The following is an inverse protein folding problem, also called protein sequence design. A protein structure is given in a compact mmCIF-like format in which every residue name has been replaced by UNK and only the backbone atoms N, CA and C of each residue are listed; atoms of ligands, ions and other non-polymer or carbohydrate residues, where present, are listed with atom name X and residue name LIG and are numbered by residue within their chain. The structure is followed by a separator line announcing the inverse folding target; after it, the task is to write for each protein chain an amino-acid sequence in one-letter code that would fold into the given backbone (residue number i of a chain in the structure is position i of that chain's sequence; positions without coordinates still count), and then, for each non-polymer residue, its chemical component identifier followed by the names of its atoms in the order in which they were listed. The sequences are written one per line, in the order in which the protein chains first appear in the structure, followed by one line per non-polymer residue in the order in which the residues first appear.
data_IF_429170405028
#
_entry.id   IF_429170405028
#
_cell.length_a   1.000
_cell.length_b   1.000
_cell.length_c   1.000
_cell.angle_alpha   90.00
_cell.angle_beta   90.00
_cell.angle_gamma   90.00
#
_symmetry.space_group_name_H-M   'P 1'
#
loop_
_entity.id
_entity.type
_entity.pdbx_description
1 polymer ?
#
# COMPACT_ATOMS: atom_id res chain seq x y z
N UNK A 1 -1.65 -21.23 4.70
CA UNK A 1 -2.63 -21.09 6.16
C UNK A 1 -4.18 -20.49 5.95
N UNK A 2 -5.25 -20.89 6.55
CA UNK A 2 -6.00 -20.39 6.60
C UNK A 2 -6.17 -19.82 8.35
N UNK A 3 -7.61 -19.09 8.07
CA UNK A 3 -7.34 -17.91 9.37
C UNK A 3 -7.77 -18.81 10.71
N UNK A 4 -8.17 -19.96 11.20
CA UNK A 4 -7.97 -21.04 11.85
C UNK A 4 -6.95 -21.75 12.27
N UNK A 5 -5.93 -21.64 11.42
CA UNK A 5 -4.52 -22.39 11.25
C UNK A 5 -3.70 -20.99 12.20
N UNK A 6 -4.03 -19.80 11.34
CA UNK A 6 -2.86 -18.62 11.93
C UNK A 6 -3.78 -18.47 13.47
N UNK A 7 -5.02 -18.28 13.64
CA UNK A 7 -5.53 -18.17 15.24
C UNK A 7 -4.89 -19.31 16.13
N UNK A 8 -4.88 -20.31 15.70
CA UNK A 8 -4.19 -21.61 16.86
C UNK A 8 -2.87 -21.17 16.76
N UNK A 9 -1.99 -20.98 15.63
CA UNK A 9 -0.57 -20.45 16.13
C UNK A 9 -0.13 -19.50 16.91
N UNK A 10 -1.30 -18.39 16.57
CA UNK A 10 -1.31 -17.29 17.14
C UNK A 10 -1.12 -18.09 19.31
N UNK A 11 -2.13 -18.35 19.26
CA UNK A 11 -2.69 -19.13 20.52
C UNK A 11 -1.40 -19.96 21.33
N UNK A 12 -1.22 -20.66 20.71
CA UNK A 12 0.48 -21.13 20.54
C UNK A 12 1.57 -20.42 20.88
N UNK A 13 1.87 -19.13 20.26
CA UNK A 13 2.99 -18.43 20.36
C UNK A 13 2.69 -17.41 21.30
N UNK A 14 1.47 -17.11 22.18
CA UNK A 14 1.06 -16.50 23.07
C UNK A 14 0.72 -17.34 24.72
N UNK A 15 1.18 -18.47 24.39
CA UNK A 15 0.91 -18.84 25.76
C UNK A 15 -0.76 -19.46 26.19
N UNK A 16 -1.60 -19.41 25.08
CA UNK A 16 -3.13 -19.09 25.40
C UNK A 16 -4.06 -19.98 24.66
N UNK A 17 -3.56 -21.66 25.09
CA UNK A 17 -3.98 -22.53 24.51
C UNK A 17 -5.63 -23.11 25.61
N UNK A 18 -4.97 -22.94 26.90
CA UNK A 18 -6.49 -23.45 28.12
C UNK A 18 -7.56 -22.11 27.68
N UNK A 19 -8.75 -22.91 27.67
CA UNK A 19 -9.73 -22.11 28.14
C UNK A 19 -9.96 -22.04 29.47
N UNK A 20 -10.33 -20.48 30.05
CA UNK A 20 -10.69 -19.72 28.89
C UNK A 20 -9.53 -18.83 28.76
N UNK A 21 -9.59 -18.71 27.05
CA UNK A 21 -8.61 -17.50 26.73
C UNK A 21 -8.62 -16.05 26.94
N UNK A 22 -7.30 -15.68 27.29
CA UNK A 22 -7.36 -14.05 27.21
C UNK A 22 -8.00 -13.06 26.79
N UNK A 23 -7.33 -13.77 25.21
CA UNK A 23 -8.05 -13.30 23.75
C UNK A 23 -9.40 -13.52 22.93
N UNK A 24 -10.02 -13.47 22.51
CA UNK A 24 -11.39 -14.05 21.58
C UNK A 24 -11.07 -13.86 20.51
N UNK A 25 -11.82 -15.10 19.92
CA UNK A 25 -10.97 -15.07 18.17
C UNK A 25 -10.96 -14.27 17.39
N UNK A 26 -12.26 -13.32 17.87
CA UNK A 26 -12.49 -12.32 17.14
C UNK A 26 -11.62 -11.03 17.15
N UNK A 27 -11.37 -10.96 18.35
CA UNK A 27 -9.59 -10.02 18.28
C UNK A 27 -8.90 -10.69 17.86
N UNK A 28 -8.32 -11.79 17.69
CA UNK A 28 -6.94 -12.28 17.14
C UNK A 28 -7.48 -12.13 15.50
N UNK A 29 -8.71 -12.59 15.36
CA UNK A 29 -8.69 -12.30 13.62
C UNK A 29 -8.78 -10.79 12.84
N UNK A 30 -8.99 -9.81 14.18
CA UNK A 30 -8.72 -8.06 13.60
C UNK A 30 -7.68 -7.89 13.85
N UNK A 31 -6.89 -8.06 14.51
CA UNK A 31 -5.01 -8.51 14.30
C UNK A 31 -4.38 -9.16 13.27
N UNK A 32 -4.90 -10.27 12.84
CA UNK A 32 -4.39 -11.20 12.16
C UNK A 32 -4.72 -10.02 10.55
N UNK A 33 -6.01 -9.51 10.24
CA UNK A 33 -6.41 -8.70 9.12
C UNK A 33 -5.44 -7.51 9.15
N UNK A 34 -5.32 -6.77 10.49
CA UNK A 34 -4.02 -5.22 10.20
C UNK A 34 -2.89 -6.30 9.84
N UNK A 35 -2.57 -7.51 10.33
CA UNK A 35 -1.02 -7.99 10.22
C UNK A 35 -1.02 -7.78 8.64
N UNK A 36 -2.33 -8.41 7.48
CA UNK A 36 -1.98 -8.91 6.23
C UNK A 36 -2.40 -7.63 5.92
N UNK A 37 -2.53 -6.45 6.07
CA UNK A 37 -2.51 -5.15 5.52
C UNK A 37 -1.28 -4.29 5.47
N UNK A 38 -0.46 -4.27 6.97
CA UNK A 38 0.72 -3.79 7.22
C UNK A 38 2.03 -4.61 6.48
N UNK A 39 1.44 -6.11 5.94
CA UNK A 39 2.36 -6.79 5.43
C UNK A 39 2.62 -6.39 3.87
N UNK A 40 1.48 -6.51 3.46
CA UNK A 40 1.25 -5.85 2.29
C UNK A 40 1.66 -4.83 1.80
N UNK A 41 1.81 -3.48 3.09
CA UNK A 41 2.52 -2.23 2.83
C UNK A 41 3.61 -1.61 2.97
N UNK A 42 4.47 -2.80 3.89
CA UNK A 42 5.90 -2.80 4.10
C UNK A 42 6.16 -3.37 3.15
N UNK A 43 5.84 -4.86 2.40
CA UNK A 43 6.65 -5.86 1.54
C UNK A 43 6.41 -5.36 0.25
N UNK A 44 5.04 -4.78 -0.06
CA UNK A 44 4.59 -4.22 -1.43
C UNK A 44 4.25 -5.46 -1.91
N UNK A 45 3.54 -6.37 -1.21
CA UNK A 45 3.48 -7.89 -1.40
C UNK A 45 2.27 -8.02 -2.64
N UNK A 46 0.86 -7.02 -3.15
CA UNK A 46 0.02 -6.94 -3.92
C UNK A 46 0.24 -5.96 -4.95
N UNK A 47 0.78 -6.76 -5.74
CA UNK A 47 0.62 -5.40 -6.99
C UNK A 47 -0.35 -5.84 -8.45
N UNK A 48 -0.95 -4.68 -8.35
CA UNK A 48 -2.67 -4.76 -9.40
C UNK A 48 -2.68 -4.31 -10.43
N UNK A 49 -2.81 -4.75 -11.31
CA UNK A 49 -2.48 -4.73 -12.83
C UNK A 49 -3.70 -4.99 -13.88
N UNK A 50 -4.41 -6.00 -13.49
CA UNK A 50 -5.54 -6.69 -13.69
C UNK A 50 -6.94 -6.35 -13.65
N UNK A 51 -7.47 -5.50 -12.67
CA UNK A 51 -8.66 -5.03 -12.37
C UNK A 51 -9.04 -4.22 -13.08
N UNK A 52 -10.23 -3.96 -14.06
CA UNK A 52 -10.75 -2.78 -14.42
C UNK A 52 -11.39 -2.01 -13.28
N UNK A 53 -11.62 -2.49 -12.06
CA UNK A 53 -12.28 -1.53 -11.51
C UNK A 53 -11.40 -0.70 -10.89
N UNK A 54 -10.04 -0.67 -10.49
CA UNK A 54 -9.04 -0.51 -9.58
C UNK A 54 -8.25 0.23 -10.71
N UNK A 55 -7.64 -0.60 -11.93
CA UNK A 55 -6.53 -0.04 -12.66
C UNK A 55 -7.05 0.85 -14.06
N UNK A 56 -8.14 0.58 -14.07
CA UNK A 56 -8.94 1.75 -15.31
C UNK A 56 -10.07 2.92 -14.73
N UNK A 57 -9.48 4.20 -15.17
CA UNK A 57 -10.56 5.27 -14.91
C UNK A 57 -10.84 6.26 -16.24
N UNK A 58 -11.97 6.18 -16.34
CA UNK A 58 -12.71 6.52 -17.19
C UNK A 58 -12.11 8.62 -17.40
N UNK A 59 -11.07 8.96 -18.26
CA UNK A 59 -10.66 10.37 -18.40
C UNK A 59 -11.81 10.93 -18.88
N UNK A 60 -11.84 12.35 -18.94
CA UNK A 60 -12.61 13.24 -19.61
C UNK A 60 -12.06 14.41 -19.78
N UNK A 61 -12.47 15.41 -21.38
CA UNK A 61 -11.41 16.36 -21.52
C UNK A 61 -11.62 17.42 -20.31
N UNK A 62 -10.67 18.18 -20.46
CA UNK A 62 -10.25 19.25 -19.60
C UNK A 62 -10.42 18.70 -18.05
N UNK A 63 -10.53 17.78 -17.59
CA UNK A 63 -10.80 17.24 -16.55
C UNK A 63 -9.41 16.74 -15.56
N UNK A 64 -8.94 17.30 -14.76
CA UNK A 64 -7.67 17.31 -14.37
C UNK A 64 -7.11 15.89 -13.23
N UNK A 65 -8.36 16.03 -12.21
CA UNK A 65 -8.20 15.30 -11.62
C UNK A 65 -9.30 14.15 -10.98
N UNK A 66 -9.07 13.01 -10.70
CA UNK A 66 -10.00 11.47 -10.88
C UNK A 66 -9.60 10.70 -9.47
N UNK A 67 -10.81 10.24 -8.56
CA UNK A 67 -10.39 9.66 -7.88
C UNK A 67 -9.70 8.16 -8.04
N UNK A 68 -8.87 8.06 -7.17
CA UNK A 68 -7.89 6.54 -6.81
C UNK A 68 -8.88 5.82 -5.98
N UNK A 69 -9.06 4.26 -6.43
CA UNK A 69 -9.41 3.34 -5.68
C UNK A 69 -8.59 2.60 -4.59
N UNK A 70 -9.98 3.11 -3.27
CA UNK A 70 -9.05 3.10 -2.06
C UNK A 70 -8.47 2.24 -1.70
N UNK A 71 -8.68 1.12 -2.23
CA UNK A 71 -7.18 -0.14 -2.07
C UNK A 71 -5.90 0.55 -2.58
N UNK A 72 -5.84 1.04 -3.28
CA UNK A 72 -4.40 1.60 -3.96
C UNK A 72 -4.19 2.61 -3.37
N UNK A 73 -2.56 2.57 -2.78
CA UNK A 73 -1.96 3.09 -2.07
C UNK A 73 -0.26 3.61 -2.60
N UNK A 74 0.14 2.87 -3.76
CA UNK A 74 1.02 3.11 -4.54
C UNK A 74 1.11 2.76 -5.87
N UNK A 75 1.38 3.68 -6.49
CA UNK A 75 1.06 3.54 -8.34
C UNK A 75 2.42 3.67 -8.85
N UNK A 76 2.75 2.32 -9.79
CA UNK A 76 3.97 2.41 -10.55
C UNK A 76 4.48 2.33 -11.34
N UNK A 77 3.32 2.04 -12.43
CA UNK A 77 3.01 2.38 -13.83
C UNK A 77 1.85 3.39 -14.08
N UNK A 78 1.84 4.34 -15.19
CA UNK A 78 0.59 5.12 -15.16
C UNK A 78 0.81 5.02 -16.80
N UNK A 79 -0.34 5.45 -17.53
CA UNK A 79 -0.58 5.41 -19.27
C UNK A 79 -1.82 6.49 -19.65
N UNK A 80 -1.73 7.04 -20.48
CA UNK A 80 -3.32 7.79 -20.87
C UNK A 80 -3.96 7.31 -22.67
N UNK A 81 -4.75 6.59 -22.45
CA UNK A 81 -4.84 6.35 -23.65
C UNK A 81 -5.77 7.37 -23.85
N UNK A 82 -5.50 7.91 -24.94
CA UNK A 82 -6.08 9.11 -25.51
C UNK A 82 -7.77 8.46 -26.72
N UNK A 83 -8.98 8.83 -26.93
CA UNK A 83 -9.94 8.29 -27.63
C UNK A 83 -9.31 8.26 -28.72
N UNK A 84 -9.07 7.10 -29.88
CA UNK A 84 -8.83 7.18 -31.34
C UNK A 84 -7.19 7.48 -31.49
N UNK A 85 -6.38 7.32 -30.37
CA UNK A 85 -4.97 6.91 -30.31
C UNK A 85 -4.72 5.42 -30.71
N UNK A 86 -3.31 4.95 -31.57
CA UNK A 86 -3.30 3.41 -31.37
C UNK A 86 -2.70 2.97 -30.79
N UNK A 87 -2.28 3.88 -29.37
CA UNK A 87 -1.13 3.25 -28.32
C UNK A 87 -1.21 4.01 -27.26
N UNK A 88 -1.48 4.08 -25.93
CA UNK A 88 -1.24 4.27 -24.84
C UNK A 88 0.22 5.47 -24.29
N UNK A 89 -0.07 6.67 -23.96
CA UNK A 89 1.16 7.01 -24.34
C UNK A 89 0.98 7.17 -22.26
N UNK A 90 2.64 6.77 -22.01
CA UNK A 90 3.26 6.52 -20.59
C UNK A 90 3.45 8.28 -19.71
N UNK A 91 3.26 8.22 -18.39
CA UNK A 91 3.50 9.45 -17.90
C UNK A 91 3.93 9.35 -16.54
N UNK A 92 4.86 10.46 -16.64
CA UNK A 92 5.69 10.65 -15.23
C UNK A 92 5.17 10.89 -14.26
N UNK A 93 5.24 10.73 -13.22
CA UNK A 93 4.81 10.48 -11.88
C UNK A 93 5.97 11.42 -11.61
N UNK A 94 5.27 12.70 -10.61
CA UNK A 94 5.74 13.62 -10.74
C UNK A 94 5.59 13.81 -9.01
N UNK A 95 6.22 15.04 -8.28
CA UNK A 95 5.69 15.76 -7.13
C UNK A 95 5.27 16.93 -7.70
N UNK A 96 4.47 17.63 -6.81
CA UNK A 96 4.12 18.76 -6.74
C UNK A 96 5.34 20.06 -6.96
N UNK A 97 5.61 19.86 -5.98
CA UNK A 97 7.28 20.53 -6.07
C UNK A 97 8.39 20.40 -6.89
N UNK A 98 8.16 19.15 -7.63
CA UNK A 98 8.76 19.07 -8.84
C UNK A 98 8.61 19.67 -9.93
N UNK A 99 7.47 20.17 -10.31
CA UNK A 99 6.36 20.99 -11.37
C UNK A 99 6.72 22.21 -10.85
N UNK A 100 6.44 22.52 -9.59
CA UNK A 100 6.42 24.32 -9.44
C UNK A 100 8.16 24.66 -9.97
N UNK A 101 8.99 23.66 -9.66
CA UNK A 101 10.50 23.68 -9.95
C UNK A 101 10.19 24.15 -11.30
N UNK A 102 10.11 23.10 -11.83
CA UNK A 102 10.72 22.25 -13.25
C UNK A 102 9.68 22.95 -13.96
N UNK A 103 8.38 23.08 -14.48
CA UNK A 103 6.92 23.51 -15.25
C UNK A 103 6.43 24.78 -14.71
N UNK A 104 7.16 26.10 -14.21
CA UNK A 104 6.60 27.37 -13.65
C UNK A 104 5.06 27.55 -14.61
N UNK A 105 3.92 28.07 -13.69
CA UNK A 105 2.93 27.87 -14.42
C UNK A 105 2.21 26.80 -15.08
N UNK A 106 2.56 25.55 -14.69
CA UNK A 106 1.58 23.91 -14.84
C UNK A 106 0.36 24.12 -14.55
N UNK A 107 -0.10 24.74 -13.51
CA UNK A 107 -1.58 24.83 -13.24
C UNK A 107 -2.61 25.50 -14.09
N UNK A 108 -1.96 26.05 -14.95
CA UNK A 108 -2.94 27.10 -16.23
C UNK A 108 -2.58 26.56 -17.78
N UNK A 109 -1.38 25.98 -17.68
CA UNK A 109 -0.77 25.23 -19.14
C UNK A 109 -1.82 24.51 -19.76
N UNK A 110 -2.19 24.69 -21.04
CA UNK A 110 -2.73 23.52 -21.70
C UNK A 110 -2.03 23.04 -22.98
N UNK A 111 -2.10 21.73 -23.18
CA UNK A 111 -0.86 21.32 -23.94
C UNK A 111 -1.67 20.48 -24.59
N UNK A 112 -1.42 20.18 -25.95
CA UNK A 112 -1.84 18.81 -26.66
C UNK A 112 -1.58 17.63 -26.48
N UNK A 113 -1.36 17.26 -24.85
CA UNK A 113 -1.04 15.84 -24.69
C UNK A 113 -0.47 16.01 -23.04
N UNK A 114 -1.18 14.76 -22.48
CA UNK A 114 -0.82 14.93 -20.91
C UNK A 114 0.67 14.53 -20.96
N UNK A 115 1.38 14.75 -20.00
CA UNK A 115 2.94 14.54 -19.88
C UNK A 115 2.82 13.72 -18.18
N UNK A 116 2.82 14.52 -17.45
CA UNK A 116 3.20 14.07 -15.62
C UNK A 116 1.54 13.93 -14.98
N UNK A 117 1.53 13.04 -14.20
CA UNK A 117 0.78 12.81 -13.06
C UNK A 117 1.28 13.45 -11.57
N UNK A 118 0.35 13.58 -10.85
CA UNK A 118 0.60 13.83 -9.48
C UNK A 118 -0.55 12.95 -8.55
N UNK A 119 0.22 11.81 -7.97
CA UNK A 119 -0.89 11.53 -7.39
C UNK A 119 -0.85 11.94 -5.65
N UNK A 120 -1.70 12.04 -5.06
CA UNK A 120 -2.20 12.43 -3.82
C UNK A 120 -2.79 10.86 -3.04
N UNK A 121 -3.02 10.82 -1.51
CA UNK A 121 -3.42 9.95 -0.71
C UNK A 121 -4.88 9.10 -1.44
N UNK A 122 -5.80 9.69 -1.83
CA UNK A 122 -7.25 9.62 -2.93
C UNK A 122 -7.25 10.22 -4.27
N UNK A 123 -6.51 10.46 -4.64
CA UNK A 123 -6.77 11.07 -5.85
C UNK A 123 -5.01 11.21 -6.86
N UNK A 124 -5.67 10.88 -8.41
CA UNK A 124 -4.23 11.67 -9.30
C UNK A 124 -4.87 12.53 -10.09
N UNK A 125 -3.82 13.59 -10.23
CA UNK A 125 -3.92 14.90 -10.85
C UNK A 125 -3.57 14.37 -12.29
N UNK A 126 -3.58 14.75 -13.57
CA UNK A 126 -2.88 15.08 -14.77
C UNK A 126 -2.41 16.37 -15.15
N UNK A 127 -1.24 15.94 -15.91
CA UNK A 127 -0.87 17.15 -16.06
C UNK A 127 -0.21 17.73 -17.49
N UNK A 128 -0.45 18.38 -18.40
CA UNK A 128 -1.75 19.59 -18.09
C UNK A 128 -3.08 18.62 -18.12
N UNK A 129 -4.37 18.97 -17.92
CA UNK A 129 -5.48 18.56 -18.20
C UNK A 129 -5.58 17.18 -20.07
N UNK A 130 -6.74 16.53 -19.94
CA UNK A 130 -6.28 15.58 -21.03
C UNK A 130 -7.35 16.96 -22.23
N UNK A 131 -6.32 16.75 -23.51
CA UNK A 131 -7.49 17.32 -24.30
C UNK A 131 -8.24 16.58 -24.83
N UNK A 132 -8.85 15.39 -24.94
CA UNK A 132 -9.84 14.61 -25.42
C UNK A 132 -10.13 13.58 -24.41
N UNK A 133 -11.43 12.79 -24.61
CA UNK A 133 -11.68 11.63 -23.79
C UNK A 133 -10.91 10.73 -23.78
N UNK A 134 -10.86 9.61 -23.09
CA UNK A 134 -10.00 8.64 -22.87
C UNK A 134 -9.69 7.52 -21.55
N UNK A 135 -8.95 6.80 -21.75
CA UNK A 135 -8.61 5.98 -20.13
C UNK A 135 -7.34 6.23 -20.04
N UNK A 136 -7.34 6.40 -18.34
CA UNK A 136 -6.24 6.38 -17.54
C UNK A 136 -6.04 5.06 -17.05
N UNK A 137 -5.10 4.10 -17.35
CA UNK A 137 -4.72 3.28 -17.17
C UNK A 137 -3.00 3.17 -16.22
N UNK A 138 -3.13 2.29 -14.69
CA UNK A 138 -2.10 2.23 -14.17
C UNK A 138 -2.15 0.94 -13.63
N UNK A 139 -1.09 0.60 -13.30
CA UNK A 139 -0.44 -0.35 -11.84
C UNK A 139 -0.03 0.13 -10.66
N UNK A 140 -0.49 -0.69 -9.94
CA UNK A 140 0.16 -0.33 -8.20
C UNK A 140 -0.15 -1.54 -7.24
N UNK A 141 0.99 -0.78 -6.25
CA UNK A 141 0.18 -1.61 -4.97
C UNK A 141 -0.77 -1.32 -4.23
N UNK A 142 -1.59 -2.32 -3.49
CA UNK A 142 -2.59 -2.18 -3.01
C UNK A 142 -2.75 -2.69 -1.83
N UNK A 143 -4.10 -2.49 -1.08
CA UNK A 143 -4.72 -3.16 0.45
C UNK A 143 -5.26 -4.74 -0.40
N UNK A 144 -5.10 -5.80 0.74
CA UNK A 144 -6.22 -6.94 0.78
C UNK A 144 -7.23 -6.44 0.28
N UNK A 145 -8.24 -7.34 -1.19
CA UNK A 145 -9.67 -6.76 -1.32
C UNK A 145 -10.15 -7.02 -0.45
N UNK A 146 -10.07 -8.50 0.37
CA UNK A 146 -11.02 -9.01 1.45
C UNK A 146 -10.59 -9.23 2.59
N UNK A 147 -10.87 -8.56 4.04
CA UNK A 147 -10.71 -9.24 5.28
C UNK A 147 -11.06 -10.50 5.33
N UNK A 148 -10.31 -11.73 6.18
CA UNK A 148 -10.90 -12.81 6.51
C UNK A 148 -11.86 -12.91 7.73
N UNK A 149 -12.54 -13.60 7.54
CA UNK A 149 -13.86 -13.71 8.89
C UNK A 149 -14.13 -14.93 8.97
N UNK A 150 -14.27 -15.97 7.92
CA UNK A 150 -14.29 -17.33 8.51
C UNK A 150 -13.18 -18.16 8.34
N UNK A 151 -13.14 -19.36 9.57
CA UNK A 151 -11.87 -20.23 9.82
C UNK A 151 -11.42 -20.55 8.77
N UNK A 152 -12.24 -20.71 7.46
CA UNK A 152 -11.17 -21.27 5.76
C UNK A 152 -11.05 -20.19 5.26
N UNK A 153 -11.24 -19.26 5.70
CA UNK A 153 -10.48 -17.61 5.01
C UNK A 153 -9.14 -17.83 4.84
N UNK A 154 -8.47 -17.77 3.47
CA UNK A 154 -6.96 -17.71 3.11
C UNK A 154 -6.62 -15.78 3.34
N UNK A 155 -4.93 -15.79 3.90
CA UNK A 155 -4.58 -14.53 3.27
C UNK A 155 -4.30 -14.21 2.37
N UNK A 156 -4.70 -12.88 1.66
CA UNK A 156 -4.80 -12.25 -0.27
C UNK A 156 -3.00 -12.94 -0.19
N UNK A 157 -2.25 -12.65 0.60
CA UNK A 157 -0.77 -12.39 0.59
C UNK A 157 -0.31 -14.05 0.20
N UNK A 158 0.74 -14.15 -0.10
CA UNK A 158 1.23 -15.45 -0.75
C UNK A 158 1.81 -16.22 0.42
N UNK A 159 1.13 -17.53 0.40
CA UNK A 159 1.18 -18.64 1.38
C UNK A 159 2.68 -18.94 2.20
N UNK A 160 3.66 -18.51 1.68
CA UNK A 160 4.97 -18.55 2.39
C UNK A 160 4.87 -17.71 3.62
N UNK A 161 4.17 -16.71 3.34
CA UNK A 161 4.22 -15.19 4.76
C UNK A 161 3.33 -15.73 5.41
N UNK A 162 2.35 -16.59 5.44
CA UNK A 162 1.63 -16.63 6.26
C UNK A 162 1.82 -17.07 7.88
N UNK A 163 3.17 -17.58 8.42
CA UNK A 163 3.37 -17.91 9.71
C UNK A 163 3.26 -16.81 10.15
N UNK A 164 4.08 -15.49 9.29
CA UNK A 164 4.88 -14.09 9.84
C UNK A 164 3.65 -13.39 9.92
N UNK A 165 2.48 -13.34 9.69
CA UNK A 165 1.31 -12.88 10.45
C UNK A 165 0.97 -12.74 11.96
N UNK A 166 1.46 -14.05 12.47
CA UNK A 166 1.34 -14.14 13.88
C UNK A 166 2.12 -13.52 14.31
N UNK A 167 3.30 -12.80 13.93
CA UNK A 167 4.24 -12.14 14.82
C UNK A 167 3.40 -10.22 15.20
N UNK A 168 2.95 -9.94 13.81
CA UNK A 168 2.16 -8.52 14.02
C UNK A 168 1.23 -8.45 15.26
N UNK A 169 0.13 -10.03 15.36
CA UNK A 169 -0.81 -10.41 16.05
C UNK A 169 -0.75 -10.19 17.43
N UNK A 170 0.74 -10.66 17.78
CA UNK A 170 1.32 -11.11 19.28
C UNK A 170 2.20 -9.92 19.59
N UNK A 171 2.66 -9.10 18.85
CA UNK A 171 2.98 -7.65 18.89
C UNK A 171 1.23 -6.80 19.41
N UNK A 172 0.42 -6.71 18.95
CA UNK A 172 -0.92 -6.26 19.07
C UNK A 172 -1.47 -7.11 20.66
N UNK A 173 -1.44 -7.95 20.41
CA UNK A 173 -1.76 -8.13 22.07
C UNK A 173 -1.17 -7.88 22.78
N UNK A 174 0.39 -8.22 23.32
CA UNK A 174 0.67 -8.17 24.32
C UNK A 174 1.40 -6.38 24.28
N UNK A 175 1.18 -5.81 23.15
CA UNK A 175 0.67 -3.64 23.30
C UNK A 175 -0.38 -3.46 23.79
N UNK A 176 -1.17 -4.39 24.48
CA UNK A 176 -2.22 -3.58 25.22
C UNK A 176 -2.19 -2.89 26.66
N UNK A 177 -2.24 -1.92 26.99
CA UNK A 177 -2.05 -1.19 28.35
C UNK A 177 -3.02 -2.15 29.06
N UNK A 178 -3.00 -1.60 30.39
CA UNK A 178 -4.12 -1.98 31.51
C UNK A 178 -4.63 -3.64 31.36
N UNK A 179 -3.95 -4.86 29.83
CA UNK A 179 -4.56 -6.00 29.84
C UNK A 179 -3.54 -6.81 31.19
N UNK A 180 -4.16 -7.59 31.43
CA UNK A 180 -3.06 -9.03 32.41
C UNK A 180 -1.94 -9.17 31.19
N UNK A 181 -1.92 -9.29 29.69
CA UNK A 181 -1.52 -10.01 29.23
C UNK A 181 -0.29 -8.83 29.03
N UNK A 182 -0.43 -7.53 29.28
CA UNK A 182 0.53 -6.68 29.15
C UNK A 182 1.79 -6.94 29.21
N UNK A 183 2.81 -6.96 28.04
CA UNK A 183 4.17 -7.52 28.60
C UNK A 183 4.64 -6.59 27.00
N UNK A 184 5.71 -5.71 27.43
CA UNK A 184 6.37 -4.67 26.28
C UNK A 184 7.40 -5.40 25.49
N UNK A 185 8.13 -6.26 26.31
CA UNK A 185 9.09 -7.04 25.87
C UNK A 185 9.10 -8.16 24.63
N UNK A 186 7.90 -8.56 25.25
CA UNK A 186 6.90 -9.31 23.66
C UNK A 186 6.66 -8.75 22.62
N UNK A 187 6.11 -7.95 22.90
CA UNK A 187 5.52 -6.58 22.19
C UNK A 187 6.45 -6.44 20.89
N UNK A 188 7.70 -5.52 21.68
CA UNK A 188 8.98 -5.01 20.69
C UNK A 188 9.44 -6.10 20.12
N UNK A 189 9.87 -7.17 20.48
CA UNK A 189 10.35 -8.48 19.97
C UNK A 189 9.58 -9.02 18.40
N UNK A 190 8.52 -9.40 18.86
CA UNK A 190 7.51 -9.67 17.69
C UNK A 190 7.71 -8.63 16.85
N UNK A 191 7.44 -7.19 16.73
CA UNK A 191 7.55 -6.20 16.03
C UNK A 191 8.73 -6.31 15.50
N UNK A 192 9.88 -6.41 15.80
CA UNK A 192 10.81 -6.20 15.06
C UNK A 192 11.24 -7.03 14.42
N UNK A 193 11.08 -8.74 14.88
CA UNK A 193 10.93 -9.57 13.79
C UNK A 193 9.85 -9.74 12.25
N UNK A 194 8.49 -8.91 12.61
CA UNK A 194 7.60 -8.54 11.64
C UNK A 194 8.72 -7.75 10.93
N UNK A 195 9.04 -6.55 11.42
CA UNK A 195 10.17 -6.04 10.69
C UNK A 195 11.24 -5.99 9.61
N UNK A 196 11.89 -7.15 10.54
CA UNK A 196 12.47 -7.44 10.20
C UNK A 196 12.80 -8.51 8.87
N UNK A 197 11.19 -9.20 8.76
CA UNK A 197 10.51 -10.17 7.35
C UNK A 197 10.38 -9.41 6.24
N UNK A 198 9.47 -8.26 6.45
CA UNK A 198 8.56 -7.52 5.83
C UNK A 198 8.80 -6.28 5.52
N UNK A 199 10.24 -5.81 6.14
CA UNK A 199 10.48 -4.31 5.99
C UNK A 199 10.33 -3.25 6.97
N UNK A 200 10.62 -2.26 6.59
CA UNK A 200 10.20 -1.09 7.97
C UNK A 200 9.11 -0.27 6.97
N UNK A 201 7.99 0.05 7.72
CA UNK A 201 7.26 1.07 7.35
C UNK A 201 7.24 2.26 6.42
N UNK A 202 7.01 2.72 5.22
CA UNK A 202 7.58 3.60 4.36
C UNK A 202 7.26 4.99 5.12
N UNK A 203 8.10 5.64 5.13
CA UNK A 203 7.43 7.11 5.82
C UNK A 203 6.72 7.84 4.40
N UNK A 204 5.74 8.23 5.10
CA UNK A 204 4.92 9.46 4.35
C UNK A 204 5.63 10.30 4.12
N UNK A 205 6.65 11.27 4.66
CA UNK A 205 7.17 12.23 3.86
C UNK A 205 7.88 11.23 2.59
N UNK A 206 9.25 10.34 2.97
CA UNK A 206 10.10 9.89 2.07
C UNK A 206 8.69 9.53 0.69
N UNK A 207 7.89 9.04 0.95
CA UNK A 207 6.68 8.68 -0.15
C UNK A 207 6.53 9.97 -1.37
N UNK A 208 6.09 11.60 -0.72
CA UNK A 208 6.65 12.71 -1.08
C UNK A 208 8.04 13.33 -1.95
N UNK A 209 8.72 12.86 -1.23
CA UNK A 209 10.05 13.67 -1.51
C UNK A 209 10.83 12.63 -2.60
N UNK A 210 10.13 11.48 -2.28
CA UNK A 210 11.48 10.53 -3.01
C UNK A 210 10.47 9.71 -4.36
N UNK A 211 9.30 10.19 -5.19
CA UNK A 211 9.16 9.77 -5.96
C UNK A 211 9.95 9.53 -7.41
N UNK A 212 11.37 10.08 -7.49
CA UNK A 212 12.37 9.50 -7.94
C UNK A 212 12.81 8.06 -7.04
N UNK A 213 12.84 7.28 -7.93
CA UNK A 213 13.22 5.96 -6.96
C UNK A 213 15.19 6.24 -7.70
N UNK A 214 15.35 6.88 -7.28
CA UNK A 214 16.81 7.45 -7.22
C UNK A 214 17.28 7.41 -5.69
N UNK A 215 18.30 5.85 -5.63
CA UNK A 215 18.78 6.35 -4.19
C UNK A 215 19.94 7.25 -4.13
N UNK A 216 19.56 8.20 -3.38
CA UNK A 216 20.73 9.34 -3.15
C UNK A 216 21.61 8.71 -2.64
N UNK A 217 22.58 7.98 -3.32
CA UNK A 217 23.89 8.16 -3.46
C UNK A 217 24.69 9.21 -2.72
N UNK A 218 25.14 9.39 -1.54
CA UNK A 218 26.10 9.96 -1.14
C UNK A 218 27.43 9.97 -1.61
N UNK A 219 28.19 10.42 -2.79
CA UNK A 219 29.07 10.07 -2.66
C UNK A 219 30.14 10.74 -1.77
N UNK A 220 30.62 9.88 -1.01
CA UNK A 220 31.83 10.70 0.15
C UNK A 220 32.89 11.60 -0.59
N UNK A 221 32.88 12.52 -0.72
CA UNK A 221 33.84 13.37 -1.55
C UNK A 221 34.83 12.68 -0.22
N UNK A 222 36.42 12.27 -1.16
CA UNK A 222 37.48 12.17 0.32
C UNK A 222 37.87 13.26 -0.60
N UNK A 223 38.22 14.22 0.84
CA UNK A 223 39.35 15.25 0.65
C UNK A 223 40.69 14.87 0.72
#
# INVERSE_FOLDING_TARGET
MNLRDLIARFRVAADDEVETYRWTDKKITMWLNDAVAEAAVRGRLLLESSQPGICRIAAKEGQSTYPLHPVLYEITHLSYACDGASEPQQLDLVSTEWLDRNQPGWRHKRLDRVRWAVQTEGSIRLVPAPPRDGQILLEGYRLPLTEMRSGADVPEIHAFSHDKLVLWALYRGFSQPDSEAFDPTRAELSEREFTKYFGRRPDSDLRRETREDVPHVTESIIL
#
